data_IF_096395012640
#
_entry.id   IF_096395012640
#
_cell.length_a   1.000
_cell.length_b   1.000
_cell.length_c   1.000
_cell.angle_alpha   90.00
_cell.angle_beta   90.00
_cell.angle_gamma   90.00
#
_symmetry.space_group_name_H-M   'P 1'
#
loop_
_entity.id
_entity.type
_entity.pdbx_description
1 polymer ?
#
# COMPACT_ATOMS: atom_id res chain seq x y z
N UNK A 1 -27.42 -37.76 -63.45
CA UNK A 1 -27.52 -35.84 -62.76
C UNK A 1 -27.64 -36.08 -60.80
N UNK A 2 -28.58 -36.45 -60.61
CA UNK A 2 -29.56 -36.80 -59.37
C UNK A 2 -29.03 -37.86 -58.29
N UNK A 3 -28.61 -39.15 -59.24
CA UNK A 3 -27.78 -40.31 -58.09
C UNK A 3 -26.67 -39.74 -57.54
N UNK A 4 -25.71 -39.23 -58.39
CA UNK A 4 -24.13 -38.46 -58.54
C UNK A 4 -24.40 -37.66 -56.97
N UNK A 5 -25.32 -36.21 -57.38
CA UNK A 5 -25.56 -35.52 -56.33
C UNK A 5 -25.57 -36.39 -54.69
N UNK A 6 -27.09 -37.11 -54.74
CA UNK A 6 -27.02 -38.45 -53.38
C UNK A 6 -26.00 -38.79 -52.85
N UNK A 7 -25.04 -39.26 -54.22
CA UNK A 7 -23.88 -40.13 -53.44
C UNK A 7 -23.17 -39.29 -53.13
N UNK A 8 -23.06 -38.23 -53.39
CA UNK A 8 -21.76 -37.30 -53.25
C UNK A 8 -22.09 -36.39 -51.70
N UNK A 9 -23.51 -36.28 -51.45
CA UNK A 9 -23.69 -35.76 -50.36
C UNK A 9 -24.29 -37.13 -48.94
N UNK A 10 -23.95 -38.04 -49.22
CA UNK A 10 -23.69 -39.24 -48.02
C UNK A 10 -22.30 -39.82 -48.09
N UNK A 11 -21.68 -39.03 -48.89
CA UNK A 11 -20.11 -39.37 -48.36
C UNK A 11 -19.32 -37.85 -47.90
N UNK A 12 -20.08 -36.90 -47.94
CA UNK A 12 -19.70 -35.67 -47.17
C UNK A 12 -20.23 -36.21 -45.78
N UNK A 13 -21.88 -36.34 -46.06
CA UNK A 13 -22.23 -37.03 -44.40
C UNK A 13 -21.08 -37.57 -43.24
N UNK A 14 -20.67 -38.61 -43.65
CA UNK A 14 -20.01 -39.26 -43.30
C UNK A 14 -18.78 -38.88 -43.03
N UNK A 15 -18.02 -37.85 -43.80
CA UNK A 15 -16.87 -37.34 -43.66
C UNK A 15 -16.98 -36.68 -42.70
N UNK A 16 -18.30 -35.64 -42.98
CA UNK A 16 -18.62 -34.70 -41.37
C UNK A 16 -18.88 -35.31 -39.90
N UNK A 17 -19.49 -36.89 -40.03
CA UNK A 17 -19.78 -37.43 -38.80
C UNK A 17 -18.14 -38.06 -38.09
N UNK A 18 -17.50 -38.12 -38.99
CA UNK A 18 -16.22 -38.89 -38.60
C UNK A 18 -15.00 -37.74 -38.33
N UNK A 19 -15.46 -36.02 -38.90
CA UNK A 19 -14.67 -35.29 -37.96
C UNK A 19 -14.75 -34.75 -36.88
N UNK A 20 -16.59 -34.47 -36.58
CA UNK A 20 -17.44 -34.45 -35.54
C UNK A 20 -16.87 -35.55 -34.55
N UNK A 21 -16.88 -36.73 -34.13
CA UNK A 21 -16.48 -37.41 -33.61
C UNK A 21 -14.87 -37.03 -33.15
N UNK A 22 -14.29 -37.32 -33.75
CA UNK A 22 -13.06 -36.76 -33.85
C UNK A 22 -12.54 -35.95 -32.92
N UNK A 23 -13.46 -34.48 -33.20
CA UNK A 23 -13.29 -33.37 -32.38
C UNK A 23 -13.72 -33.50 -31.23
N UNK A 24 -14.89 -34.16 -30.96
CA UNK A 24 -15.57 -34.40 -29.75
C UNK A 24 -14.68 -35.33 -28.53
N UNK A 25 -14.08 -36.47 -29.21
CA UNK A 25 -12.91 -36.97 -28.50
C UNK A 25 -11.67 -36.34 -28.35
N UNK A 26 -11.03 -35.64 -28.89
CA UNK A 26 -10.29 -34.77 -28.68
C UNK A 26 -10.64 -33.63 -27.80
N UNK A 27 -12.06 -32.94 -27.42
CA UNK A 27 -12.02 -32.55 -26.94
C UNK A 27 -12.19 -32.76 -24.97
N UNK A 28 -12.56 -34.38 -25.06
CA UNK A 28 -12.99 -34.69 -24.47
C UNK A 28 -11.61 -35.40 -23.24
N UNK A 29 -10.82 -36.34 -24.42
CA UNK A 29 -9.30 -36.43 -24.18
C UNK A 29 -8.32 -34.99 -23.41
N UNK A 30 -8.74 -33.57 -23.81
CA UNK A 30 -8.55 -32.24 -23.48
C UNK A 30 -9.04 -32.29 -22.10
N UNK A 31 -10.00 -32.55 -22.04
CA UNK A 31 -10.69 -32.26 -20.67
C UNK A 31 -10.27 -32.76 -19.52
N UNK A 32 -10.28 -34.42 -20.13
CA UNK A 32 -9.94 -35.28 -18.79
C UNK A 32 -8.24 -34.93 -18.23
N UNK A 33 -7.21 -34.51 -19.42
CA UNK A 33 -6.17 -34.23 -19.03
C UNK A 33 -6.00 -32.77 -17.71
N UNK A 34 -6.75 -32.06 -18.46
CA UNK A 34 -6.76 -30.42 -17.83
C UNK A 34 -7.60 -30.04 -16.13
N UNK A 35 -8.64 -31.27 -16.10
CA UNK A 35 -8.97 -31.23 -14.93
C UNK A 35 -8.34 -31.48 -13.39
N UNK A 36 -7.55 -32.36 -13.83
CA UNK A 36 -6.87 -32.22 -12.37
C UNK A 36 -5.94 -31.30 -12.46
N UNK A 37 -5.31 -30.90 -13.42
CA UNK A 37 -4.78 -29.03 -13.24
C UNK A 37 -5.60 -28.25 -12.45
N UNK A 38 -6.87 -27.90 -13.00
CA UNK A 38 -7.75 -27.03 -12.59
C UNK A 38 -8.21 -27.20 -10.84
N UNK A 39 -8.46 -28.44 -10.75
CA UNK A 39 -8.70 -28.75 -9.36
C UNK A 39 -7.48 -28.15 -8.44
N UNK A 40 -6.31 -28.32 -8.67
CA UNK A 40 -5.04 -28.10 -8.26
C UNK A 40 -4.89 -26.85 -8.05
N UNK A 41 -4.91 -25.74 -9.14
CA UNK A 41 -5.14 -24.39 -8.67
C UNK A 41 -6.48 -24.34 -8.30
N UNK A 42 -7.64 -24.54 -8.03
CA UNK A 42 -8.36 -24.20 -7.34
C UNK A 42 -8.06 -24.24 -5.53
N UNK A 43 -7.30 -25.52 -5.22
CA UNK A 43 -7.00 -26.03 -3.90
C UNK A 43 -5.90 -24.61 -3.71
N UNK A 44 -5.30 -23.75 -4.42
CA UNK A 44 -3.89 -23.11 -3.76
C UNK A 44 -5.21 -21.18 -4.08
N UNK A 45 -6.13 -21.27 -4.82
CA UNK A 45 -6.75 -19.98 -4.77
C UNK A 45 -7.24 -20.61 -3.10
N UNK A 46 -7.89 -21.65 -2.95
CA UNK A 46 -8.68 -21.21 -1.71
C UNK A 46 -7.66 -21.07 -0.48
N UNK A 47 -6.59 -21.60 -0.46
CA UNK A 47 -5.25 -21.28 0.56
C UNK A 47 -5.27 -19.92 0.50
N UNK A 48 -4.56 -20.30 -0.10
CA UNK A 48 -4.16 -18.30 -0.67
C UNK A 48 -5.39 -17.51 -0.24
N UNK A 49 -6.29 -17.14 -0.29
CA UNK A 49 -7.59 -16.79 0.12
C UNK A 49 -7.79 -17.04 1.84
N UNK A 50 -7.29 -18.35 2.42
CA UNK A 50 -7.08 -18.43 3.70
C UNK A 50 -6.29 -17.98 4.02
N UNK A 51 -5.39 -17.64 3.92
CA UNK A 51 -4.14 -16.69 4.34
C UNK A 51 -4.07 -15.35 4.32
N UNK A 52 -4.91 -14.88 3.10
CA UNK A 52 -5.27 -13.41 3.04
C UNK A 52 -6.38 -13.11 4.01
N UNK A 53 -7.53 -13.87 4.69
CA UNK A 53 -8.40 -13.78 5.75
C UNK A 53 -7.78 -13.89 6.87
N UNK A 54 -7.12 -14.64 7.39
CA UNK A 54 -6.30 -14.61 8.53
C UNK A 54 -5.23 -13.46 8.88
N UNK A 55 -4.20 -13.17 7.77
CA UNK A 55 -4.24 -11.37 8.16
C UNK A 55 -4.69 -10.90 8.37
N UNK A 56 -6.25 -10.74 7.91
CA UNK A 56 -6.94 -9.37 7.94
C UNK A 56 -7.33 -9.84 9.38
N UNK A 57 -7.43 -10.85 9.49
CA UNK A 57 -8.10 -11.12 11.11
C UNK A 57 -6.94 -10.71 12.42
N UNK A 58 -5.79 -11.08 12.07
CA UNK A 58 -4.59 -10.77 12.73
C UNK A 58 -4.43 -9.37 12.85
N UNK A 59 -4.20 -8.61 11.74
CA UNK A 59 -4.76 -6.85 11.65
C UNK A 59 -5.78 -6.06 12.09
N UNK A 60 -7.06 -6.89 12.23
CA UNK A 60 -7.82 -6.03 12.85
C UNK A 60 -7.92 -6.37 14.46
N UNK A 61 -7.40 -7.59 14.70
CA UNK A 61 -7.18 -7.68 15.98
C UNK A 61 -5.88 -6.99 17.06
N UNK A 62 -4.88 -6.87 15.90
CA UNK A 62 -3.90 -5.80 15.99
C UNK A 62 -4.12 -4.01 16.41
N UNK A 63 -5.18 -3.74 15.72
CA UNK A 63 -5.67 -2.59 15.65
C UNK A 63 -6.73 -2.31 17.00
N UNK A 64 -7.39 -3.68 17.15
CA UNK A 64 -8.30 -3.53 18.42
C UNK A 64 -7.61 -3.69 19.57
N UNK A 65 -6.68 -3.68 19.65
CA UNK A 65 -5.48 -3.54 20.93
C UNK A 65 -4.46 -2.42 21.17
N UNK A 66 -5.22 -1.61 19.54
CA UNK A 66 -4.10 -0.30 19.68
C UNK A 66 -5.24 0.69 20.47
N UNK A 67 -6.50 0.52 19.91
CA UNK A 67 -7.51 1.13 20.19
C UNK A 67 -8.03 0.86 21.41
N UNK A 68 -7.95 -0.20 22.56
CA UNK A 68 -8.28 -0.26 23.36
C UNK A 68 -7.28 0.01 24.25
N UNK A 69 -5.65 -0.20 24.21
CA UNK A 69 -4.61 0.51 24.96
C UNK A 69 -4.91 2.05 24.88
N UNK A 70 -5.60 2.61 24.01
CA UNK A 70 -5.65 3.72 23.65
C UNK A 70 -6.75 4.37 24.59
N UNK A 71 -7.75 3.54 24.69
CA UNK A 71 -8.60 4.28 25.50
C UNK A 71 -8.40 3.92 27.19
N UNK A 72 -7.99 2.89 27.51
CA UNK A 72 -7.27 3.12 28.72
C UNK A 72 -6.34 3.70 29.53
N UNK A 73 -5.46 4.27 28.26
CA UNK A 73 -4.66 5.37 28.71
C UNK A 73 -5.54 6.48 29.21
N UNK A 74 -6.75 7.01 28.12
CA UNK A 74 -7.30 8.04 27.67
C UNK A 74 -8.01 8.42 29.20
N UNK A 75 -8.83 7.03 29.71
CA UNK A 75 -9.55 6.70 30.82
C UNK A 75 -7.87 7.32 32.08
N UNK A 76 -6.69 7.23 32.19
CA UNK A 76 -6.05 7.25 33.16
C UNK A 76 -5.60 8.83 33.09
N UNK A 77 -5.70 9.20 31.74
CA UNK A 77 -5.30 10.88 31.53
C UNK A 77 -6.37 11.92 32.36
N UNK A 78 -7.30 11.26 31.71
CA UNK A 78 -8.29 12.42 32.48
C UNK A 78 -8.52 13.05 33.28
N UNK A 79 -8.08 12.17 34.75
CA UNK A 79 -8.13 12.13 36.05
C UNK A 79 -7.07 13.55 36.09
N UNK A 80 -6.05 13.01 35.47
CA UNK A 80 -4.87 14.02 35.62
C UNK A 80 -4.53 15.34 35.32
N UNK A 81 -5.23 15.15 33.87
CA UNK A 81 -5.77 16.79 33.57
C UNK A 81 -6.99 17.28 34.24
N UNK A 82 -8.08 16.79 34.66
CA UNK A 82 -8.45 17.42 35.30
C UNK A 82 -7.95 18.17 36.61
N UNK A 83 -7.14 17.47 37.05
CA UNK A 83 -6.41 17.77 38.20
C UNK A 83 -5.22 18.65 38.00
N UNK A 84 -4.54 18.93 36.68
CA UNK A 84 -3.60 19.71 36.36
C UNK A 84 -4.73 21.42 36.40
N UNK A 85 -6.19 21.27 35.53
CA UNK A 85 -6.94 22.26 35.13
C UNK A 85 -7.40 22.96 36.35
N UNK A 86 -8.18 22.45 37.25
CA UNK A 86 -8.36 22.32 38.93
C UNK A 86 -7.38 23.29 39.40
N UNK A 87 -5.96 23.28 39.66
CA UNK A 87 -4.94 23.82 40.09
C UNK A 87 -4.40 24.68 39.21
N UNK A 88 -4.39 25.01 37.71
CA UNK A 88 -3.74 26.02 36.88
C UNK A 88 -4.37 25.65 35.80
N UNK A 89 -5.37 26.43 35.15
CA UNK A 89 -6.67 26.31 34.54
C UNK A 89 -5.44 27.11 32.89
N UNK A 90 -4.39 28.03 33.02
CA UNK A 90 -3.53 28.39 32.19
C UNK A 90 -2.69 27.19 31.53
N UNK A 91 -2.24 26.43 32.61
CA UNK A 91 -1.30 25.65 32.55
C UNK A 91 -1.61 24.55 31.92
N UNK A 92 -3.34 24.18 32.08
CA UNK A 92 -3.56 22.95 31.10
C UNK A 92 -4.49 23.53 29.70
N UNK A 93 -4.67 24.56 29.76
CA UNK A 93 -4.93 25.37 28.00
C UNK A 93 -3.38 25.21 27.29
N UNK A 94 -2.32 25.47 27.99
CA UNK A 94 -0.85 25.56 27.72
C UNK A 94 -0.50 23.97 27.39
N UNK A 95 -0.68 22.96 28.03
CA UNK A 95 -0.25 21.50 27.55
C UNK A 95 -0.99 21.41 26.60
N UNK A 96 -2.58 21.63 26.51
CA UNK A 96 -3.29 21.01 25.12
C UNK A 96 -2.97 21.79 23.77
N UNK A 97 -2.51 23.09 24.24
CA UNK A 97 -1.90 23.63 23.08
C UNK A 97 -0.91 22.73 22.52
N UNK A 98 0.16 23.04 23.12
CA UNK A 98 1.60 22.06 22.87
C UNK A 98 1.21 20.65 22.28
N UNK A 99 0.59 20.42 22.47
CA UNK A 99 0.36 18.73 22.14
C UNK A 99 -0.56 18.76 20.39
N UNK A 100 -1.35 20.00 20.45
CA UNK A 100 -2.06 20.35 19.69
C UNK A 100 -0.98 20.91 18.75
N UNK A 101 0.15 21.64 18.62
CA UNK A 101 1.14 21.86 17.88
C UNK A 101 1.73 21.04 17.93
N UNK A 102 2.47 19.99 18.42
CA UNK A 102 3.26 19.03 17.92
C UNK A 102 2.55 17.59 16.76
N UNK A 103 1.24 17.68 17.26
CA UNK A 103 0.35 16.59 16.27
C UNK A 103 0.27 17.29 14.80
N UNK A 104 0.21 18.76 14.97
CA UNK A 104 0.42 19.59 13.48
C UNK A 104 1.71 19.73 13.23
N UNK A 105 2.55 19.65 13.60
CA UNK A 105 3.85 19.20 13.15
C UNK A 105 4.22 17.97 12.60
N UNK A 106 3.70 17.33 13.23
CA UNK A 106 3.91 15.28 12.39
C UNK A 106 2.99 15.48 11.49
N UNK A 107 2.00 16.01 11.22
CA UNK A 107 0.74 16.06 10.12
C UNK A 107 1.90 16.62 8.96
N UNK A 108 2.04 18.03 9.10
CA UNK A 108 2.82 18.60 7.98
C UNK A 108 4.01 17.79 7.76
N UNK A 109 5.07 17.63 8.62
CA UNK A 109 6.05 16.44 8.27
C UNK A 109 5.71 15.45 7.33
N UNK A 110 4.55 14.45 7.86
CA UNK A 110 4.38 13.21 6.90
C UNK A 110 3.95 13.88 5.66
N UNK A 111 2.85 15.18 5.04
CA UNK A 111 2.82 15.71 3.82
C UNK A 111 3.93 16.39 2.95
N UNK A 112 4.82 16.27 4.10
CA UNK A 112 6.45 17.10 3.22
C UNK A 112 7.08 15.81 3.05
N UNK A 113 7.02 14.43 3.61
CA UNK A 113 7.50 13.50 3.24
C UNK A 113 7.06 13.03 2.08
N UNK A 114 5.80 13.26 1.62
CA UNK A 114 5.21 12.72 0.42
C UNK A 114 5.01 13.87 -0.53
N UNK A 115 5.55 15.03 -0.24
CA UNK A 115 5.59 15.56 -1.64
C UNK A 115 6.67 15.35 -2.30
N UNK A 116 8.08 15.36 -1.44
CA UNK A 116 9.47 14.92 -2.67
C UNK A 116 9.55 13.42 -2.86
N UNK A 117 10.19 13.90 -3.92
CA UNK A 117 10.12 12.32 -5.22
C UNK A 117 11.51 12.06 -4.42
N UNK A 118 11.89 10.90 -4.19
CA UNK A 118 12.62 10.17 -3.65
C UNK A 118 12.57 8.59 -3.64
N UNK A 119 13.56 7.89 -3.77
CA UNK A 119 13.59 6.55 -4.01
C UNK A 119 13.39 6.14 -1.98
N UNK A 120 13.48 6.63 -1.61
CA UNK A 120 13.54 6.09 0.08
C UNK A 120 12.06 6.75 1.04
N UNK A 121 10.82 7.23 -0.08
CA UNK A 121 9.62 7.97 0.51
C UNK A 121 9.18 6.80 1.38
N UNK A 122 9.23 6.09 1.19
CA UNK A 122 7.94 4.31 1.32
C UNK A 122 8.65 4.46 3.56
N UNK A 123 10.20 4.42 3.17
CA UNK A 123 10.37 3.52 4.71
C UNK A 123 10.73 5.14 5.68
N UNK A 124 10.96 5.80 5.06
CA UNK A 124 10.46 7.35 6.54
C UNK A 124 9.02 7.94 6.32
N UNK A 125 8.31 7.52 5.73
CA UNK A 125 6.72 7.70 5.95
C UNK A 125 6.62 6.75 6.67
N UNK A 126 6.61 5.40 6.80
CA UNK A 126 6.81 4.05 7.77
C UNK A 126 7.04 4.56 9.33
N UNK A 127 8.49 5.04 9.21
CA UNK A 127 9.22 5.64 10.76
C UNK A 127 8.50 6.41 11.47
N UNK A 128 8.10 7.44 10.63
CA UNK A 128 7.12 8.70 11.23
C UNK A 128 5.63 7.90 11.59
N UNK A 129 5.08 7.13 10.81
CA UNK A 129 3.85 6.40 11.25
C UNK A 129 3.98 5.76 12.36
N UNK A 130 5.32 4.67 12.50
CA UNK A 130 5.64 3.98 13.72
C UNK A 130 6.06 4.42 14.92
N UNK A 131 6.84 5.66 15.15
CA UNK A 131 7.21 6.10 16.28
C UNK A 131 6.63 7.71 16.05
N UNK A 132 5.30 7.78 15.45
CA UNK A 132 4.93 8.97 15.61
C UNK A 132 5.59 10.90 15.52
N UNK A 133 4.76 11.38 16.44
CA UNK A 133 5.92 12.71 16.56
C UNK A 133 7.53 12.60 16.80
N UNK A 134 7.73 11.30 17.42
CA UNK A 134 9.04 11.07 17.76
C UNK A 134 9.86 11.35 16.56
N UNK A 135 9.16 9.98 15.47
CA UNK A 135 9.69 9.73 14.34
C UNK A 135 9.58 11.15 13.40
N UNK A 136 8.99 11.42 13.23
CA UNK A 136 8.77 12.98 12.34
C UNK A 136 10.39 14.05 13.04
N UNK A 137 10.68 14.34 14.43
CA UNK A 137 11.76 14.85 14.93
C UNK A 137 12.78 14.50 14.38
N UNK A 138 12.87 12.96 14.29
CA UNK A 138 14.22 11.88 13.65
C UNK A 138 14.16 12.12 12.24
N UNK A 139 13.61 12.15 11.49
CA UNK A 139 13.41 12.78 10.56
C UNK A 139 13.70 14.29 9.82
N UNK A 140 13.54 14.99 10.60
CA UNK A 140 13.42 16.72 10.74
C UNK A 140 15.04 16.76 10.70
N UNK A 141 15.64 16.26 11.82
CA UNK A 141 16.99 16.53 11.84
C UNK A 141 17.86 15.70 11.08
N UNK A 142 18.14 14.53 11.24
CA UNK A 142 18.88 13.30 10.19
C UNK A 142 18.71 13.77 8.87
N UNK A 143 17.41 13.54 8.19
CA UNK A 143 17.10 13.97 7.08
C UNK A 143 16.60 15.75 6.16
N UNK A 144 15.63 16.17 6.41
CA UNK A 144 15.60 17.36 5.96
C UNK A 144 16.15 18.17 6.15
N UNK A 145 17.07 18.89 7.07
CA UNK A 145 18.11 19.26 7.07
C UNK A 145 19.47 19.02 6.38
N UNK A 146 19.92 17.69 6.52
CA UNK A 146 20.42 17.38 5.13
C UNK A 146 20.42 17.62 3.64
N UNK A 147 19.37 17.48 3.15
CA UNK A 147 19.30 17.40 2.19
C UNK A 147 18.84 19.07 1.47
N UNK A 148 18.52 19.60 2.17
CA UNK A 148 18.57 21.38 1.96
C UNK A 148 19.72 22.11 2.08
N UNK A 149 20.32 21.23 2.89
CA UNK A 149 22.39 21.66 2.55
C UNK A 149 23.12 21.47 1.44
N UNK A 150 22.69 20.24 0.64
CA UNK A 150 23.14 19.47 -0.66
C UNK A 150 22.08 20.54 -1.80
N UNK A 151 21.09 20.84 -1.36
CA UNK A 151 20.81 21.57 -2.93
C UNK A 151 21.01 22.66 -2.90
N UNK A 152 20.99 23.73 -1.24
CA UNK A 152 22.11 24.60 -1.60
C UNK A 152 22.66 24.93 -2.05
N UNK A 153 24.15 23.64 -1.76
CA UNK A 153 25.19 24.09 -2.07
C UNK A 153 25.33 24.12 -4.19
N UNK A 154 24.50 23.22 -4.26
CA UNK A 154 23.88 22.75 -5.82
C UNK A 154 23.59 24.30 -6.68
N UNK A 155 22.55 25.03 -5.55
CA UNK A 155 22.45 26.40 -6.23
C UNK A 155 23.47 27.33 -6.10
N UNK A 156 24.30 27.43 -5.08
CA UNK A 156 25.17 27.89 -5.14
C UNK A 156 25.94 27.99 -6.21
N UNK A 157 26.29 26.61 -6.68
CA UNK A 157 27.26 26.29 -7.78
C UNK A 157 26.46 26.62 -9.28
N UNK A 158 25.30 26.35 -9.22
CA UNK A 158 24.21 27.28 -10.34
C UNK A 158 24.51 28.02 -10.48
N UNK A 159 24.66 29.39 -9.67
CA UNK A 159 24.60 30.29 -9.28
C UNK A 159 25.75 31.50 -9.78
N UNK A 160 26.69 30.48 -9.12
CA UNK A 160 28.46 30.91 -10.11
C UNK A 160 28.54 30.80 -11.06
N UNK A 161 27.53 29.66 -11.77
CA UNK A 161 28.31 29.87 -13.34
C UNK A 161 27.07 30.79 -14.07
N UNK A 162 25.84 31.61 -13.67
CA UNK A 162 25.00 32.09 -14.22
C UNK A 162 25.42 33.72 -13.93
N UNK A 163 26.34 33.86 -12.77
CA UNK A 163 26.73 35.26 -12.31
C UNK A 163 27.94 35.83 -13.39
N UNK A 164 27.52 36.37 -14.65
CA UNK A 164 28.55 37.23 -15.29
C UNK A 164 29.77 37.49 -14.48
N UNK A 165 30.96 37.58 -14.16
CA UNK A 165 32.16 37.77 -14.15
C UNK A 165 32.21 39.24 -14.22
N UNK A 166 31.98 40.52 -13.41
CA UNK A 166 32.85 41.50 -13.70
C UNK A 166 33.76 41.44 -14.14
N UNK A 167 34.77 41.18 -15.06
CA UNK A 167 35.95 41.45 -15.23
C UNK A 167 36.29 43.33 -14.91
N UNK A 168 37.45 43.06 -13.33
CA UNK A 168 37.87 44.11 -13.13
C UNK A 168 39.11 44.56 -14.27
#
# INVERSE_FOLDING_TARGET
MQQFFQTLQGKLWIFLSLQFNKATELINETWTLTKPYLEIIWVHIEEMFFYILKYLTLSISFLGKIFSTVLEYSALIKPAFESIYNQNKYQAIGLSLSVLVIMFFWFLMIRHAKRNEMVWKKTWIFIMILFGPVGALTYFFLRKRKLEKQQDKKDIVMMKFFSPMHKD
#
